data_IF_147980451199
#
_entry.id   IF_147980451199
#
_cell.length_a   1.000
_cell.length_b   1.000
_cell.length_c   1.000
_cell.angle_alpha   90.00
_cell.angle_beta   90.00
_cell.angle_gamma   90.00
#
_symmetry.space_group_name_H-M   'P 1'
#
loop_
_entity.id
_entity.type
_entity.pdbx_description
1 polymer ?
#
# COMPACT_ATOMS: atom_id res chain seq x y z
N UNK A 1 53.31 26.31 1.91
CA UNK A 1 52.05 27.27 2.04
C UNK A 1 50.95 26.65 2.69
N UNK A 2 50.53 26.64 4.05
CA UNK A 2 49.32 26.04 4.55
C UNK A 2 48.75 24.67 4.95
N UNK A 3 49.09 23.96 5.64
CA UNK A 3 49.13 24.65 6.98
C UNK A 3 47.52 25.01 7.95
N UNK A 4 47.04 23.56 8.64
CA UNK A 4 46.25 24.19 9.07
C UNK A 4 44.51 24.70 8.52
N UNK A 5 43.45 23.79 8.61
CA UNK A 5 42.02 23.95 9.89
C UNK A 5 40.91 22.90 9.29
N UNK A 6 40.53 22.68 10.35
CA UNK A 6 40.53 21.94 11.81
C UNK A 6 39.64 21.10 12.15
N UNK A 7 39.73 20.34 13.03
CA UNK A 7 38.66 19.19 13.38
C UNK A 7 37.35 19.97 13.81
N UNK A 8 35.96 18.82 13.54
CA UNK A 8 34.93 18.14 14.06
C UNK A 8 34.68 19.38 14.66
N UNK A 9 33.16 19.55 14.27
CA UNK A 9 31.91 19.89 14.98
C UNK A 9 30.64 18.93 14.49
N UNK A 10 30.53 17.75 14.90
CA UNK A 10 29.08 17.49 15.45
C UNK A 10 28.01 17.95 15.33
N UNK A 11 26.81 16.71 14.91
CA UNK A 11 25.64 16.77 14.95
C UNK A 11 24.93 17.84 14.41
N UNK A 12 23.87 17.13 12.96
CA UNK A 12 22.63 17.28 13.01
C UNK A 12 21.71 16.19 12.68
N UNK A 13 20.94 16.05 13.88
CA UNK A 13 19.96 14.86 13.63
C UNK A 13 19.44 14.07 12.45
N UNK A 14 19.38 12.70 13.00
CA UNK A 14 19.37 11.56 11.93
C UNK A 14 18.12 11.02 11.56
N UNK A 15 16.97 11.74 11.37
CA UNK A 15 15.63 12.43 11.26
C UNK A 15 15.51 12.97 9.28
N UNK A 16 16.28 12.90 8.74
CA UNK A 16 15.71 13.33 7.24
C UNK A 16 16.56 12.26 6.45
N UNK A 17 16.71 11.03 6.18
CA UNK A 17 16.59 9.87 5.07
C UNK A 17 15.61 8.54 4.66
N UNK A 18 14.65 9.51 5.16
CA UNK A 18 13.49 8.42 4.18
C UNK A 18 12.75 9.74 3.28
N UNK A 19 13.76 9.80 2.20
CA UNK A 19 12.88 9.86 0.64
C UNK A 19 13.32 8.76 0.07
N UNK A 20 12.34 8.23 -0.12
CA UNK A 20 11.70 6.94 -0.99
C UNK A 20 12.33 6.96 -2.28
N UNK A 21 13.54 5.89 -2.39
CA UNK A 21 13.87 5.80 -3.33
C UNK A 21 12.77 4.08 -4.41
N UNK A 22 11.94 5.54 -5.14
CA UNK A 22 11.29 4.91 -5.93
C UNK A 22 11.64 4.19 -7.53
N UNK A 23 12.92 3.83 -7.55
CA UNK A 23 13.50 3.36 -8.88
C UNK A 23 14.42 1.78 -8.76
N UNK A 24 13.48 0.90 -7.74
CA UNK A 24 14.03 -0.26 -7.45
C UNK A 24 12.78 -0.95 -7.43
N UNK A 25 12.34 -1.70 -8.75
CA UNK A 25 11.93 -2.59 -8.61
C UNK A 25 12.32 -3.83 -9.48
N UNK A 26 12.47 -4.94 -8.57
CA UNK A 26 14.04 -5.80 -9.29
C UNK A 26 12.43 -6.43 -10.01
N UNK A 27 12.57 -6.93 -11.04
CA UNK A 27 12.38 -8.03 -11.77
C UNK A 27 12.79 -9.20 -11.36
N UNK A 28 11.94 -10.74 -11.14
CA UNK A 28 12.21 -11.93 -10.89
C UNK A 28 12.96 -11.92 -9.63
N UNK A 29 12.27 -12.56 -8.57
CA UNK A 29 12.26 -13.42 -7.03
C UNK A 29 11.11 -14.00 -7.28
N UNK A 30 10.63 -15.19 -7.91
CA UNK A 30 9.07 -16.33 -7.98
C UNK A 30 8.86 -16.65 -6.24
N UNK A 31 9.95 -16.21 -5.39
CA UNK A 31 9.91 -17.29 -3.93
C UNK A 31 9.43 -16.16 -2.59
N UNK A 32 8.74 -15.01 -2.95
CA UNK A 32 8.46 -14.29 -1.70
C UNK A 32 6.96 -14.97 -2.17
N UNK A 33 6.39 -15.70 -1.06
CA UNK A 33 4.94 -16.27 -0.95
C UNK A 33 4.20 -15.01 -0.96
N UNK A 34 2.99 -14.36 -1.28
CA UNK A 34 2.37 -13.18 -1.27
C UNK A 34 1.28 -13.57 0.23
N UNK A 35 1.36 -12.45 1.06
CA UNK A 35 0.88 -12.76 2.26
C UNK A 35 -0.83 -13.22 1.97
N UNK A 36 -1.46 -12.85 0.80
CA UNK A 36 -2.53 -13.25 0.24
C UNK A 36 -2.51 -13.60 -1.19
N UNK A 37 -2.49 -14.95 -1.89
CA UNK A 37 -2.71 -15.35 -2.88
C UNK A 37 -3.55 -14.47 -3.73
N UNK A 38 -3.40 -14.28 -4.77
CA UNK A 38 -4.33 -13.63 -6.25
C UNK A 38 -6.27 -14.10 -6.26
N UNK A 39 -5.69 -15.58 -6.37
CA UNK A 39 -6.64 -16.50 -6.46
C UNK A 39 -8.13 -16.18 -5.21
N UNK A 40 -7.44 -15.98 -4.00
CA UNK A 40 -8.39 -15.96 -2.83
C UNK A 40 -9.22 -14.46 -2.59
N UNK A 41 -8.35 -13.32 -3.53
CA UNK A 41 -8.80 -12.32 -3.73
C UNK A 41 -10.32 -12.13 -4.48
N UNK A 42 -9.68 -13.57 -5.86
CA UNK A 42 -10.80 -13.46 -6.88
C UNK A 42 -12.43 -14.19 -6.02
N UNK A 43 -12.07 -15.44 -5.42
CA UNK A 43 -13.15 -15.76 -4.50
C UNK A 43 -13.84 -15.19 -3.55
N UNK A 44 -13.18 -14.25 -3.30
CA UNK A 44 -13.67 -13.34 -2.08
C UNK A 44 -14.53 -12.50 -2.79
N UNK A 45 -14.31 -12.29 -4.00
CA UNK A 45 -15.31 -11.13 -5.18
C UNK A 45 -14.65 -9.84 -4.75
N UNK A 46 -13.66 -9.09 -4.57
CA UNK A 46 -12.63 -8.45 -3.85
C UNK A 46 -12.86 -7.06 -5.39
N UNK A 47 -12.66 -7.43 -6.33
CA UNK A 47 -12.74 -6.88 -7.93
C UNK A 47 -14.17 -6.22 -8.56
N UNK A 48 -15.11 -6.77 -7.37
CA UNK A 48 -16.54 -5.71 -8.02
C UNK A 48 -16.59 -4.44 -7.16
N UNK A 49 -16.25 -3.41 -8.09
CA UNK A 49 -16.33 -1.72 -7.85
C UNK A 49 -17.70 -1.54 -8.03
N UNK A 50 -17.93 0.00 -8.17
CA UNK A 50 -19.13 0.54 -8.37
C UNK A 50 -19.26 0.65 -9.66
N UNK A 51 -20.94 1.08 -9.52
CA UNK A 51 -21.56 1.27 -11.43
C UNK A 51 -20.55 2.28 -11.89
N UNK A 52 -20.36 2.78 -13.31
CA UNK A 52 -19.72 3.37 -13.75
C UNK A 52 -20.26 4.78 -13.41
N UNK A 53 -21.44 5.16 -12.99
CA UNK A 53 -22.33 6.61 -12.61
C UNK A 53 -21.85 7.30 -11.17
N UNK A 54 -21.35 5.82 -10.21
CA UNK A 54 -21.07 6.49 -9.32
C UNK A 54 -19.67 5.82 -8.54
N UNK A 55 -18.59 6.51 -9.56
CA UNK A 55 -17.09 6.04 -9.44
C UNK A 55 -16.52 7.98 -9.21
N UNK A 56 -15.23 7.92 -8.59
CA UNK A 56 -14.86 8.90 -8.26
C UNK A 56 -13.30 8.95 -9.27
N UNK A 57 -13.08 9.77 -9.91
CA UNK A 57 -11.94 9.92 -11.08
C UNK A 57 -10.40 9.59 -11.01
N UNK A 58 -10.27 10.05 -9.50
CA UNK A 58 -9.59 9.58 -8.63
C UNK A 58 -9.08 8.10 -8.58
N UNK A 59 -9.84 7.28 -8.99
CA UNK A 59 -9.53 6.25 -8.92
C UNK A 59 -9.08 5.15 -10.16
N UNK A 60 -9.09 6.17 -11.22
CA UNK A 60 -8.79 5.56 -12.59
C UNK A 60 -7.90 5.32 -12.44
N UNK A 61 -6.58 5.14 -11.99
CA UNK A 61 -5.39 4.28 -11.99
C UNK A 61 -5.23 2.75 -10.95
N UNK A 62 -6.58 2.54 -10.65
CA UNK A 62 -6.94 1.27 -9.75
C UNK A 62 -7.75 0.18 -10.25
N UNK A 63 -8.48 0.82 -11.62
CA UNK A 63 -9.39 0.15 -12.24
C UNK A 63 -8.37 -0.64 -13.86
N UNK A 64 -9.59 -1.44 -13.83
CA UNK A 64 -9.30 -1.95 -15.22
C UNK A 64 -9.68 -1.47 -16.22
N UNK A 65 -9.31 -1.06 -17.19
CA UNK A 65 -10.29 -0.19 -18.82
C UNK A 65 -11.38 -1.08 -19.46
N UNK A 66 -11.07 -2.03 -19.12
CA UNK A 66 -12.19 -3.09 -19.23
C UNK A 66 -13.85 -3.18 -18.18
N UNK A 67 -14.98 -2.89 -18.49
CA UNK A 67 -16.18 -2.36 -17.99
C UNK A 67 -17.09 -3.74 -18.41
N UNK A 68 -17.71 -4.49 -17.27
CA UNK A 68 -18.47 -5.32 -17.62
C UNK A 68 -19.52 -5.09 -16.66
N UNK A 69 -20.44 -5.04 -17.87
CA UNK A 69 -22.34 -4.83 -17.49
C UNK A 69 -22.54 -3.62 -16.39
N UNK A 70 -21.51 -2.68 -17.07
CA UNK A 70 -22.08 -0.88 -16.28
C UNK A 70 -21.21 -1.11 -15.05
N UNK A 71 -20.48 -1.99 -14.20
CA UNK A 71 -19.62 -2.03 -13.13
C UNK A 71 -18.53 -1.69 -13.50
N UNK A 72 -17.98 -1.35 -12.71
CA UNK A 72 -16.00 -1.05 -12.75
C UNK A 72 -15.31 -2.32 -12.27
N UNK A 73 -14.46 -2.18 -12.94
CA UNK A 73 -13.74 -4.01 -12.16
C UNK A 73 -12.36 -3.53 -11.77
N UNK A 74 -12.37 -3.95 -10.17
CA UNK A 74 -10.70 -3.26 -9.60
C UNK A 74 -9.24 -4.46 -9.68
N UNK A 75 -8.82 -3.49 -10.50
CA UNK A 75 -7.16 -4.65 -10.19
C UNK A 75 -6.92 -5.23 -9.43
N UNK A 76 -6.95 -6.97 -8.89
CA UNK A 76 -6.82 -7.41 -7.94
C UNK A 76 -5.24 -7.53 -7.70
N UNK A 77 -4.01 -7.35 -8.71
CA UNK A 77 -2.54 -7.56 -9.08
C UNK A 77 -2.51 -6.18 -7.89
N UNK A 78 -3.13 -4.89 -8.18
CA UNK A 78 -2.96 -3.72 -7.79
C UNK A 78 -3.14 -4.23 -6.23
N UNK A 79 -4.34 -4.37 -5.94
CA UNK A 79 -4.67 -4.78 -4.50
C UNK A 79 -3.89 -5.19 -3.72
N UNK A 80 -3.39 -6.49 -3.82
CA UNK A 80 -2.61 -7.18 -3.74
C UNK A 80 -1.12 -6.27 -2.96
N UNK A 81 -0.14 -5.87 -3.94
CA UNK A 81 0.62 -4.95 -3.99
C UNK A 81 0.36 -4.37 -2.79
N UNK A 82 -0.33 -3.04 -2.74
CA UNK A 82 -0.83 -1.95 -1.73
C UNK A 82 -1.30 -2.63 -0.60
N UNK A 83 -2.16 -4.16 -0.24
CA UNK A 83 -2.34 -4.41 0.82
C UNK A 83 -1.24 -5.69 1.47
N UNK A 84 0.16 -5.25 0.70
CA UNK A 84 1.55 -5.83 1.94
C UNK A 84 2.19 -5.08 2.01
N UNK A 85 1.64 -3.59 1.53
CA UNK A 85 2.18 -2.62 1.74
C UNK A 85 2.11 -1.75 3.32
N UNK A 86 0.24 -2.40 3.33
CA UNK A 86 -0.65 -1.84 4.45
C UNK A 86 -0.12 -2.71 5.70
N UNK A 87 0.33 -4.03 5.46
CA UNK A 87 0.68 -4.71 6.42
C UNK A 87 1.92 -4.29 7.06
N UNK A 88 3.02 -4.26 6.32
CA UNK A 88 4.37 -3.97 6.75
C UNK A 88 3.91 -2.58 7.45
N UNK A 89 3.08 -1.77 7.29
CA UNK A 89 2.96 -0.33 7.83
C UNK A 89 2.30 -0.83 9.15
N UNK A 90 1.14 -1.60 8.92
CA UNK A 90 0.55 -1.93 10.40
C UNK A 90 1.48 -2.57 11.23
N UNK A 91 2.18 -3.45 10.97
CA UNK A 91 3.34 -4.01 11.30
C UNK A 91 4.44 -3.22 12.31
N UNK A 92 4.94 -2.52 11.54
CA UNK A 92 5.63 -1.47 12.27
C UNK A 92 5.09 -0.55 13.03
N UNK A 93 4.31 -0.02 12.91
CA UNK A 93 3.24 0.53 14.42
C UNK A 93 2.62 -0.42 15.54
N UNK A 94 2.48 -1.62 15.09
CA UNK A 94 2.18 -2.80 15.83
C UNK A 94 3.57 -2.97 17.06
N UNK A 95 4.43 -3.01 16.53
CA UNK A 95 5.88 -3.34 17.48
C UNK A 95 6.00 -2.11 17.88
N UNK A 96 5.77 -0.67 17.51
CA UNK A 96 6.08 0.33 18.88
C UNK A 96 4.68 0.21 19.66
N UNK A 97 3.88 -0.48 19.74
CA UNK A 97 2.54 -0.30 20.73
C UNK A 97 1.45 0.80 20.61
N UNK A 98 1.52 0.86 19.20
CA UNK A 98 0.61 1.72 18.66
C UNK A 98 -1.06 1.23 18.97
N UNK A 99 -2.16 2.48 19.07
CA UNK A 99 -3.46 2.11 18.94
C UNK A 99 -4.36 2.17 17.83
N UNK A 100 -4.79 1.20 17.67
CA UNK A 100 -5.71 1.16 16.40
C UNK A 100 -7.19 1.05 16.62
N UNK A 101 -7.85 2.16 15.73
CA UNK A 101 -9.09 2.12 15.65
C UNK A 101 -10.15 1.74 14.21
N UNK A 102 -11.13 0.81 14.34
CA UNK A 102 -11.47 0.02 13.45
C UNK A 102 -13.17 1.10 13.27
N UNK A 103 -13.39 1.31 12.45
CA UNK A 103 -14.15 2.16 11.92
C UNK A 103 -15.07 1.66 10.41
N UNK A 104 -16.51 1.15 11.38
CA UNK A 104 -17.32 0.32 9.90
C UNK A 104 -18.74 1.45 10.31
N UNK A 105 -19.34 1.77 9.00
CA UNK A 105 -20.70 2.53 9.45
C UNK A 105 -22.01 1.68 8.69
N UNK A 106 -21.90 0.65 7.89
CA UNK A 106 -22.45 0.36 7.07
C UNK A 106 -23.42 -1.05 7.99
N UNK A 107 -24.35 -0.98 7.55
CA UNK A 107 -25.25 -2.12 8.76
C UNK A 107 -24.94 -3.75 7.64
N UNK A 108 -23.97 -3.67 7.01
CA UNK A 108 -23.85 -5.26 6.28
C UNK A 108 -22.76 -5.97 6.82
N UNK A 109 -22.03 -5.37 8.21
CA UNK A 109 -21.36 -5.90 8.89
C UNK A 109 -21.44 -6.74 10.06
N UNK A 110 -21.89 -7.58 10.25
CA UNK A 110 -21.95 -8.56 11.54
C UNK A 110 -21.47 -8.57 12.45
N UNK A 111 -21.87 -7.88 13.83
CA UNK A 111 -21.22 -7.70 14.99
C UNK A 111 -19.52 -8.68 14.90
N UNK A 112 -18.60 -8.21 14.97
CA UNK A 112 -16.96 -8.73 15.46
C UNK A 112 -16.92 -8.49 17.29
#
# INVERSE_FOLDING_TARGET
>A
MEKLVTQQVQNVDPKQSEILNISEIPAENPTETPIISKQKLLEAGVYFGHKASQWHPKMAQFLLKKKRNETHIIDVLKTQKMLEIAYKLVEKFAQKGAKFIFVGTKNRQKKS
#
